data_IF_276825054018
#
_entry.id   IF_276825054018
#
_cell.length_a   1.000
_cell.length_b   1.000
_cell.length_c   1.000
_cell.angle_alpha   90.00
_cell.angle_beta   90.00
_cell.angle_gamma   90.00
#
_symmetry.space_group_name_H-M   'P 1'
#
loop_
_entity.id
_entity.type
_entity.pdbx_description
1 polymer ?
#
# COMPACT_ATOMS: atom_id res chain seq x y z
N UNK A 1 -0.31 -27.57 9.51
CA UNK A 1 0.17 -26.01 9.99
C UNK A 1 -0.06 -24.90 8.72
N UNK A 2 0.59 -25.39 7.62
CA UNK A 2 0.73 -24.51 6.15
C UNK A 2 -0.86 -24.36 5.62
N UNK A 3 -1.39 -25.57 5.79
CA UNK A 3 -3.14 -25.11 5.24
C UNK A 3 -3.63 -24.51 5.85
N UNK A 4 -3.96 -24.69 7.47
CA UNK A 4 -4.26 -23.30 7.84
C UNK A 4 -3.97 -22.31 7.95
N UNK A 5 -2.84 -21.87 7.94
CA UNK A 5 -2.91 -20.44 7.93
C UNK A 5 -3.11 -19.97 6.66
N UNK A 6 -2.73 -20.62 5.49
CA UNK A 6 -3.44 -20.22 4.33
C UNK A 6 -5.24 -19.94 4.36
N UNK A 7 -5.65 -21.05 5.14
CA UNK A 7 -7.44 -20.68 5.12
C UNK A 7 -7.32 -19.59 6.36
N UNK A 8 -6.67 -19.00 6.61
CA UNK A 8 -6.70 -17.97 7.93
C UNK A 8 -6.27 -16.59 6.97
N UNK A 9 -5.04 -16.43 6.20
CA UNK A 9 -4.81 -15.28 5.42
C UNK A 9 -5.77 -15.51 4.70
N UNK A 10 -6.97 -16.27 3.98
CA UNK A 10 -7.80 -15.96 3.03
C UNK A 10 -9.21 -15.55 3.77
N UNK A 11 -9.40 -15.96 4.80
CA UNK A 11 -10.43 -15.58 5.57
C UNK A 11 -10.42 -14.17 6.00
N UNK A 12 -8.85 -13.91 6.69
CA UNK A 12 -8.45 -12.41 7.12
C UNK A 12 -8.84 -11.66 5.61
N UNK A 13 -7.99 -11.92 4.73
CA UNK A 13 -8.51 -10.79 3.27
C UNK A 13 -9.97 -11.00 3.07
N UNK A 14 -11.05 -11.95 3.16
CA UNK A 14 -12.21 -11.77 2.67
C UNK A 14 -12.75 -11.01 3.59
N UNK A 15 -12.48 -10.53 4.59
CA UNK A 15 -13.14 -10.13 5.74
C UNK A 15 -12.50 -8.32 5.79
N UNK A 16 -11.86 -8.38 5.69
CA UNK A 16 -10.86 -6.65 5.45
C UNK A 16 -11.23 -6.10 4.04
N UNK A 17 -11.66 -7.16 3.41
CA UNK A 17 -11.79 -6.52 1.56
C UNK A 17 -12.39 -5.48 1.88
N UNK A 18 -12.63 -3.99 1.17
CA UNK A 18 -12.60 -2.96 1.39
C UNK A 18 -14.26 -2.68 0.24
N UNK A 19 -15.22 -2.25 1.17
CA UNK A 19 -16.82 -1.87 -0.05
C UNK A 19 -16.73 -1.45 -1.27
N UNK A 20 -17.59 -2.07 -2.30
CA UNK A 20 -16.92 -1.25 -3.58
C UNK A 20 -16.82 -0.18 -4.11
N UNK A 21 -17.47 0.72 -2.58
CA UNK A 21 -17.60 2.32 -3.02
C UNK A 21 -16.62 3.36 -2.21
N UNK A 22 -16.21 2.14 -1.11
CA UNK A 22 -15.37 3.47 0.23
C UNK A 22 -14.21 4.21 -0.43
N UNK A 23 -13.77 3.87 -1.80
CA UNK A 23 -12.52 4.81 -2.28
C UNK A 23 -13.27 5.18 -3.34
N UNK A 24 -13.53 6.79 -3.57
CA UNK A 24 -14.09 7.65 -4.09
C UNK A 24 -13.16 8.29 -5.07
N UNK A 25 -11.75 7.93 -5.01
CA UNK A 25 -10.70 8.43 -6.44
C UNK A 25 -11.08 7.42 -7.38
N UNK A 26 -10.69 6.15 -6.73
CA UNK A 26 -10.76 4.69 -8.03
C UNK A 26 -11.31 5.08 -9.04
N UNK A 27 -12.80 5.01 -8.94
CA UNK A 27 -13.48 5.15 -9.90
C UNK A 27 -13.57 6.48 -10.67
N UNK A 28 -13.29 7.57 -10.19
CA UNK A 28 -12.49 9.08 -11.11
C UNK A 28 -11.52 8.30 -11.65
N UNK A 29 -10.64 7.52 -11.30
CA UNK A 29 -9.23 7.37 -12.16
C UNK A 29 -9.24 6.10 -13.39
N UNK A 30 -10.18 5.46 -12.77
CA UNK A 30 -10.58 4.23 -13.45
C UNK A 30 -11.77 4.90 -14.87
N UNK A 31 -12.49 5.88 -14.78
CA UNK A 31 -13.20 6.34 -16.10
C UNK A 31 -12.51 7.33 -16.51
N UNK A 32 -11.36 7.92 -16.44
CA UNK A 32 -10.40 9.36 -17.15
C UNK A 32 -10.85 10.47 -16.68
N UNK A 33 -11.66 10.54 -15.55
CA UNK A 33 -12.07 11.46 -15.00
C UNK A 33 -11.73 12.24 -14.06
N UNK A 34 -10.23 12.30 -13.17
CA UNK A 34 -9.30 12.29 -12.48
C UNK A 34 -8.92 13.50 -13.10
N UNK A 35 -8.27 14.76 -12.56
CA UNK A 35 -7.46 15.77 -13.19
C UNK A 35 -6.05 14.85 -13.03
N UNK A 36 -5.18 15.20 -14.06
CA UNK A 36 -3.30 14.63 -13.81
C UNK A 36 -3.00 15.63 -12.75
N UNK A 37 -3.29 16.72 -11.58
CA UNK A 37 -2.56 17.29 -10.66
C UNK A 37 -3.35 16.38 -9.38
N UNK A 38 -4.51 15.72 -9.57
CA UNK A 38 -4.46 14.65 -8.46
C UNK A 38 -3.45 13.46 -8.72
N UNK A 39 -3.34 12.88 -9.82
CA UNK A 39 -2.26 12.14 -10.12
C UNK A 39 -1.20 12.32 -10.07
N UNK A 40 -0.87 13.60 -9.95
CA UNK A 40 0.67 14.48 -9.32
C UNK A 40 0.57 14.62 -7.97
N UNK A 41 -0.28 14.67 -7.33
CA UNK A 41 -0.68 14.77 -6.02
C UNK A 41 -0.23 13.10 -5.26
N UNK A 42 -0.99 12.22 -6.03
CA UNK A 42 -0.56 10.98 -6.10
C UNK A 42 0.90 10.36 -5.80
N UNK A 43 1.66 10.98 -7.08
CA UNK A 43 2.98 10.60 -7.07
C UNK A 43 3.83 11.19 -5.52
N UNK A 44 3.52 12.13 -5.51
CA UNK A 44 4.36 13.10 -4.54
C UNK A 44 3.66 12.79 -3.29
N UNK A 45 2.47 12.63 -2.62
CA UNK A 45 2.30 11.51 -1.44
C UNK A 45 3.08 9.87 -1.20
N UNK A 46 3.08 9.20 -2.64
CA UNK A 46 3.90 7.70 -2.41
C UNK A 46 5.09 8.09 -2.15
N UNK A 47 5.59 8.86 -2.66
CA UNK A 47 7.01 9.16 -2.37
C UNK A 47 7.56 8.98 -1.09
N UNK A 48 6.86 9.69 -0.41
CA UNK A 48 6.53 9.75 1.18
C UNK A 48 6.53 8.56 1.83
N UNK A 49 5.39 7.93 1.57
CA UNK A 49 4.51 6.60 2.19
C UNK A 49 5.99 5.65 2.12
N UNK A 50 6.30 6.04 0.79
CA UNK A 50 7.22 4.81 0.54
C UNK A 50 8.51 4.80 1.41
N UNK A 51 8.67 6.00 1.04
CA UNK A 51 10.22 6.09 2.12
C UNK A 51 10.01 6.25 3.30
N UNK A 52 8.85 6.06 4.17
CA UNK A 52 8.51 5.72 5.35
C UNK A 52 8.31 4.04 5.92
N UNK A 53 7.34 3.76 4.90
CA UNK A 53 7.63 2.35 4.72
C UNK A 53 8.51 1.43 4.44
N UNK A 54 9.46 2.02 3.62
CA UNK A 54 10.77 0.83 3.54
C UNK A 54 11.81 0.93 4.87
N UNK A 55 11.73 2.50 5.47
CA UNK A 55 12.29 2.18 6.82
C UNK A 55 11.62 1.81 8.05
N UNK A 56 10.30 1.74 7.99
CA UNK A 56 9.76 0.73 8.60
C UNK A 56 9.67 -1.24 8.99
N UNK A 57 9.30 -1.10 7.49
CA UNK A 57 9.90 -2.68 6.82
C UNK A 57 11.12 -2.80 7.27
N UNK A 58 12.96 -2.28 7.44
CA UNK A 58 13.48 -2.61 7.58
C UNK A 58 13.79 -2.79 9.20
N UNK A 59 13.13 -1.61 10.31
CA UNK A 59 13.17 -1.57 11.47
C UNK A 59 12.36 -3.06 11.99
N UNK A 60 11.06 -3.31 11.33
CA UNK A 60 10.64 -5.10 11.38
C UNK A 60 11.67 -5.79 11.16
N UNK A 61 12.23 -6.11 10.21
CA UNK A 61 13.40 -6.89 9.63
C UNK A 61 14.51 -7.26 10.63
N UNK A 62 14.83 -6.20 11.60
CA UNK A 62 16.08 -6.29 11.87
C UNK A 62 15.45 -6.71 13.60
N UNK A 63 14.41 -6.06 14.02
CA UNK A 63 13.81 -6.82 15.12
C UNK A 63 13.12 -8.15 15.27
N UNK A 64 13.14 -9.07 14.08
CA UNK A 64 12.30 -10.17 14.32
C UNK A 64 13.95 -10.97 13.19
N UNK A 65 14.84 -10.78 13.50
CA UNK A 65 16.34 -11.21 12.56
C UNK A 65 16.08 -12.95 12.49
N UNK A 66 15.58 -13.53 14.04
CA UNK A 66 16.18 -14.50 14.51
C UNK A 66 14.75 -15.87 14.06
N UNK A 67 14.03 -14.79 13.01
CA UNK A 67 12.68 -15.57 13.07
C UNK A 67 12.32 -15.73 11.69
N UNK A 68 11.28 -15.99 11.19
CA UNK A 68 10.79 -16.06 9.34
C UNK A 68 10.65 -14.90 9.29
N UNK A 69 9.51 -14.18 9.80
CA UNK A 69 9.26 -12.87 9.62
C UNK A 69 10.12 -12.08 9.21
N UNK A 70 11.97 -11.64 9.71
CA UNK A 70 12.90 -11.06 9.28
C UNK A 70 12.83 -10.67 7.90
N UNK A 71 13.02 -12.34 7.56
CA UNK A 71 13.44 -12.25 6.29
C UNK A 71 12.21 -11.70 5.36
N UNK A 72 11.02 -12.53 5.62
CA UNK A 72 9.56 -11.50 4.90
C UNK A 72 9.87 -9.66 5.13
N UNK A 73 10.17 -9.09 6.33
CA UNK A 73 9.97 -7.62 5.98
C UNK A 73 10.88 -7.74 5.69
N UNK A 74 12.15 -7.82 4.94
CA UNK A 74 13.29 -7.23 4.81
C UNK A 74 13.18 -7.38 3.05
N UNK A 75 12.00 -8.41 2.43
CA UNK A 75 11.43 -8.33 1.04
C UNK A 75 10.69 -7.40 0.89
N UNK A 76 10.08 -7.38 1.47
CA UNK A 76 9.28 -6.16 1.41
C UNK A 76 9.87 -4.32 0.90
N UNK A 77 10.45 -4.31 2.58
CA UNK A 77 11.61 -3.22 1.97
C UNK A 77 12.59 -3.45 0.99
N UNK A 78 13.20 -4.25 0.47
CA UNK A 78 13.35 -4.68 -1.03
C UNK A 78 11.95 -3.76 -2.08
N UNK A 79 11.37 -4.54 -2.11
CA UNK A 79 10.28 -4.15 -2.77
C UNK A 79 9.90 -2.40 -2.73
N UNK A 80 9.70 -2.23 -2.11
CA UNK A 80 9.33 -0.30 -1.59
C UNK A 80 10.95 -0.15 -2.50
N UNK A 81 11.86 -0.40 -1.95
CA UNK A 81 13.09 0.35 -3.06
C UNK A 81 13.30 0.35 -4.36
N UNK A 82 12.22 -0.76 -5.04
CA UNK A 82 12.22 -1.47 -6.47
C UNK A 82 10.95 0.12 -6.73
N UNK A 83 9.69 0.14 -5.77
CA UNK A 83 8.95 0.96 -6.33
C UNK A 83 8.68 2.49 -5.90
N UNK A 84 10.13 2.42 -5.46
CA UNK A 84 10.83 3.93 -5.43
C UNK A 84 11.44 4.61 -6.79
N UNK A 85 11.76 3.85 -7.23
CA UNK A 85 12.84 3.62 -8.35
C UNK A 85 11.89 3.92 -9.28
N UNK A 86 10.67 2.92 -9.82
CA UNK A 86 9.36 3.53 -10.73
C UNK A 86 8.71 4.46 -10.51
N UNK A 87 8.79 4.75 -9.71
CA UNK A 87 7.54 5.79 -9.11
C UNK A 87 8.20 7.26 -9.72
N UNK A 88 9.70 7.61 -9.85
CA UNK A 88 10.04 8.59 -10.54
C UNK A 88 9.40 8.72 -11.96
N UNK A 89 9.16 7.83 -12.78
CA UNK A 89 8.61 7.92 -13.74
C UNK A 89 6.83 8.21 -14.01
N UNK A 90 6.57 7.83 -12.92
CA UNK A 90 5.30 8.08 -13.01
C UNK A 90 4.91 9.48 -12.42
N UNK A 91 5.94 10.16 -11.69
CA UNK A 91 5.95 11.44 -10.97
C UNK A 91 5.94 12.41 -12.54
N UNK A 92 7.13 12.11 -13.20
CA UNK A 92 7.14 12.74 -14.66
C UNK A 92 6.20 12.74 -15.66
N UNK A 93 5.74 11.69 -15.64
CA UNK A 93 4.81 11.43 -16.52
C UNK A 93 3.21 12.28 -16.40
N UNK A 94 3.08 13.07 -14.97
CA UNK A 94 2.23 13.92 -14.13
C UNK A 94 2.84 15.29 -14.49
N UNK A 95 3.72 15.27 -14.82
CA UNK A 95 4.64 16.66 -15.32
C UNK A 95 5.16 16.54 -13.87
N UNK A 96 6.12 16.37 -12.81
CA UNK A 96 6.71 17.10 -11.73
C UNK A 96 8.12 16.23 -12.23
N UNK A 97 9.00 17.54 -11.76
CA UNK A 97 10.32 17.52 -11.17
C UNK A 97 10.69 16.71 -9.52
N UNK A 98 11.77 15.82 -9.41
CA UNK A 98 12.09 15.55 -8.43
C UNK A 98 11.99 16.26 -7.11
N UNK A 99 12.47 17.85 -7.62
CA UNK A 99 12.14 18.65 -6.68
C UNK A 99 11.10 19.26 -6.02
N UNK A 100 9.70 19.14 -7.19
CA UNK A 100 8.79 19.40 -6.70
C UNK A 100 7.91 18.39 -6.02
N UNK A 101 8.16 17.42 -6.35
CA UNK A 101 7.68 16.09 -5.27
C UNK A 101 8.51 15.96 -4.09
N UNK A 102 9.65 16.32 -3.77
CA UNK A 102 10.40 16.27 -2.22
C UNK A 102 9.96 17.74 -1.76
N UNK A 103 9.29 18.68 -2.34
CA UNK A 103 8.80 19.88 -1.92
C UNK A 103 7.35 19.67 -1.43
N UNK A 104 6.43 19.00 -1.99
CA UNK A 104 5.22 19.30 -2.01
C UNK A 104 4.47 18.61 -0.48
N UNK A 105 3.59 19.64 -0.02
CA UNK A 105 3.58 19.76 1.60
C UNK A 105 2.98 18.33 1.78
N UNK A 106 2.94 17.01 2.52
CA UNK A 106 2.44 16.05 3.15
C UNK A 106 0.63 16.45 3.77
N UNK A 107 -0.51 15.44 2.84
CA UNK A 107 -1.48 15.56 3.31
C UNK A 107 -1.82 14.70 4.37
N UNK A 108 -2.19 15.36 5.35
CA UNK A 108 -2.23 14.88 6.82
C UNK A 108 -3.08 12.94 6.90
N UNK A 109 -3.99 12.91 5.98
CA UNK A 109 -5.21 11.69 5.46
C UNK A 109 -4.01 10.79 4.69
N UNK A 110 -3.23 11.54 4.19
CA UNK A 110 -2.12 10.25 3.26
C UNK A 110 -0.90 10.00 3.96
N UNK A 111 -0.75 10.58 5.27
CA UNK A 111 0.20 9.92 6.49
C UNK A 111 -0.23 9.04 7.36
N UNK A 112 -1.54 8.91 7.81
CA UNK A 112 -2.24 7.81 8.58
C UNK A 112 -1.20 6.66 8.01
N UNK A 113 -1.64 6.25 7.23
CA UNK A 113 -1.01 4.70 7.01
C UNK A 113 0.39 4.82 7.45
N UNK A 114 1.33 5.40 6.85
CA UNK A 114 2.59 5.13 7.07
C UNK A 114 3.10 5.62 8.65
N UNK A 115 2.30 6.47 9.03
CA UNK A 115 2.56 6.67 10.36
C UNK A 115 2.40 5.42 11.09
N UNK A 116 1.05 4.60 11.25
CA UNK A 116 0.43 3.76 11.37
C UNK A 116 1.92 2.40 11.33
N UNK A 117 2.08 2.41 10.14
CA UNK A 117 3.33 0.79 9.70
C UNK A 117 4.60 1.58 10.41
N UNK A 118 5.07 2.44 10.95
CA UNK A 118 5.73 2.91 11.50
C UNK A 118 5.33 2.43 13.07
N UNK A 119 4.52 3.07 13.50
CA UNK A 119 3.57 2.46 14.93
C UNK A 119 3.45 0.65 15.10
N UNK A 120 3.16 -0.03 14.22
CA UNK A 120 3.47 -1.42 14.29
C UNK A 120 5.43 -1.61 14.22
N UNK A 121 6.10 -1.25 13.48
CA UNK A 121 7.41 -1.65 13.51
C UNK A 121 7.85 -1.27 15.24
N UNK A 122 7.56 -0.48 15.42
CA UNK A 122 8.29 -0.13 17.03
C UNK A 122 7.27 -1.74 18.09
N UNK A 123 6.07 -1.13 17.99
CA UNK A 123 4.79 -2.00 19.24
C UNK A 123 4.03 -3.20 18.52
N UNK A 124 3.93 -3.52 17.34
CA UNK A 124 2.98 -4.52 16.64
C UNK A 124 4.00 -5.50 16.70
N UNK A 125 2.92 -6.53 17.24
CA UNK A 125 3.31 -8.12 17.77
C UNK A 125 3.61 -8.63 15.72
N UNK A 126 4.88 -9.17 16.07
CA UNK A 126 5.57 -9.52 14.47
C UNK A 126 4.25 -10.49 13.27
N UNK A 127 3.86 -11.83 13.97
CA UNK A 127 3.59 -12.13 12.82
C UNK A 127 1.81 -11.69 12.66
N UNK A 128 0.97 -10.87 13.82
CA UNK A 128 -0.14 -10.28 13.48
C UNK A 128 0.66 -9.18 12.47
N UNK A 129 1.51 -8.53 12.68
CA UNK A 129 1.58 -7.61 11.58
C UNK A 129 1.95 -8.40 10.31
N UNK A 130 2.23 -9.30 9.89
CA UNK A 130 2.75 -9.96 8.60
C UNK A 130 1.76 -10.32 8.24
N UNK A 131 0.19 -10.78 9.21
CA UNK A 131 -1.37 -10.76 8.92
C UNK A 131 -1.97 -10.16 8.21
N UNK A 132 -1.51 -8.87 9.13
CA UNK A 132 -2.61 -7.65 8.54
C UNK A 132 -2.00 -7.14 7.19
N UNK A 133 -0.37 -6.61 7.06
CA UNK A 133 -0.24 -6.03 5.79
C UNK A 133 -0.46 -7.22 4.62
N UNK A 134 0.12 -8.80 4.87
CA UNK A 134 -0.65 -9.32 3.73
C UNK A 134 -2.16 -9.63 3.76
N UNK A 135 -2.65 -9.48 4.32
CA UNK A 135 -4.12 -8.92 3.64
C UNK A 135 -4.57 -7.93 3.37
N UNK A 136 -3.97 -6.51 3.82
CA UNK A 136 -3.87 -5.35 2.88
C UNK A 136 -3.59 -5.39 1.52
N UNK A 137 -2.61 -5.90 1.68
CA UNK A 137 -2.07 -5.81 0.01
C UNK A 137 -2.89 -6.93 -1.17
N UNK A 138 -3.59 -7.44 -0.93
CA UNK A 138 -4.93 -8.06 -1.93
C UNK A 138 -5.77 -7.24 -2.33
N UNK A 139 -5.75 -5.79 -1.78
CA UNK A 139 -6.67 -4.97 -1.88
C UNK A 139 -5.91 -3.58 -2.73
N UNK A 140 -4.84 -3.31 -2.18
CA UNK A 140 -3.91 -2.56 -2.92
C UNK A 140 -3.54 -3.04 -4.07
N UNK A 141 -3.11 -4.34 -4.41
CA UNK A 141 -2.83 -5.03 -5.99
C UNK A 141 -4.02 -4.32 -6.81
N UNK A 142 -5.39 -4.97 -6.56
CA UNK A 142 -6.45 -4.37 -7.31
C UNK A 142 -6.52 -3.35 -7.45
N UNK A 143 -6.04 -2.42 -6.58
CA UNK A 143 -6.29 -0.58 -7.03
C UNK A 143 -5.40 -0.77 -7.97
N UNK A 144 -3.86 -0.98 -7.92
CA UNK A 144 -3.05 -0.35 -8.76
C UNK A 144 -3.12 -0.98 -10.27
N UNK A 145 -3.67 -2.29 -10.26
CA UNK A 145 -3.95 -3.12 -11.38
C UNK A 145 -5.12 -2.00 -12.26
N UNK A 146 -5.79 -1.36 -11.66
CA UNK A 146 -7.29 -0.75 -12.49
C UNK A 146 -6.75 0.85 -12.54
N UNK A 147 -5.37 1.22 -11.73
CA UNK A 147 -4.64 3.19 -11.94
C UNK A 147 -3.99 2.36 -13.20
N UNK A 148 -3.25 1.24 -13.39
CA UNK A 148 -2.67 1.02 -14.36
C UNK A 148 -2.91 1.31 -15.97
N UNK A 149 -4.17 0.59 -15.81
CA UNK A 149 -4.94 0.66 -16.98
C UNK A 149 -5.79 1.60 -17.11
N UNK A 150 -6.18 2.32 -16.46
CA UNK A 150 -6.78 3.62 -16.56
C UNK A 150 -5.41 4.55 -17.17
N UNK A 151 -4.27 4.67 -16.39
CA UNK A 151 -2.82 5.52 -16.83
C UNK A 151 -2.91 5.47 -18.76
N UNK A 152 -2.91 4.05 -19.19
CA UNK A 152 -2.85 3.82 -20.42
C UNK A 152 -3.54 3.96 -21.38
N UNK A 153 -4.95 3.59 -20.90
CA UNK A 153 -6.36 3.71 -21.64
C UNK A 153 -6.87 4.99 -21.94
N UNK A 154 -6.72 6.48 -20.96
CA UNK A 154 -7.13 7.29 -20.63
C UNK A 154 -6.98 8.51 -20.95
N UNK A 155 -5.50 8.66 -20.23
CA UNK A 155 -4.17 9.43 -20.19
C UNK A 155 -3.21 9.55 -20.61
N UNK A 156 -2.80 8.27 -21.75
CA UNK A 156 -1.84 8.10 -23.05
C UNK A 156 -1.09 8.36 -22.30
N UNK A 157 -0.69 7.60 -20.85
CA UNK A 157 0.85 7.37 -19.97
C UNK A 157 1.42 6.33 -20.90
N UNK A 158 2.84 6.42 -20.99
CA UNK A 158 3.55 5.31 -21.45
C UNK A 158 3.68 3.68 -20.40
N UNK A 159 3.80 2.83 -20.65
CA UNK A 159 4.45 1.63 -19.97
C UNK A 159 5.32 2.31 -18.49
N UNK A 160 6.48 2.77 -19.07
CA UNK A 160 7.41 3.04 -18.37
C UNK A 160 7.04 4.38 -17.00
N UNK A 161 6.00 4.88 -17.42
CA UNK A 161 5.10 5.34 -16.22
C UNK A 161 4.05 4.96 -15.56
N UNK A 162 3.74 3.68 -15.87
CA UNK A 162 2.93 2.99 -15.17
C UNK A 162 3.71 1.92 -14.29
N UNK A 163 4.79 1.73 -14.68
CA UNK A 163 5.67 0.59 -13.97
C UNK A 163 5.55 0.64 -12.42
N UNK A 164 5.34 1.62 -11.95
CA UNK A 164 4.93 1.54 -10.34
C UNK A 164 3.66 0.91 -10.10
N UNK A 165 2.59 1.37 -10.81
CA UNK A 165 1.46 0.45 -10.65
C UNK A 165 1.42 -1.53 -11.60
N UNK A 166 2.15 -1.27 -12.08
CA UNK A 166 2.36 -3.09 -12.47
C UNK A 166 2.85 -3.32 -11.64
N UNK A 167 4.26 -3.07 -10.58
CA UNK A 167 4.82 -3.84 -9.32
C UNK A 167 3.79 -3.84 -8.62
N UNK A 168 2.51 -3.46 -8.31
CA UNK A 168 2.19 -3.48 -7.11
C UNK A 168 0.81 -4.87 -7.65
N UNK A 169 0.10 -4.79 -8.66
CA UNK A 169 -0.78 -5.20 -9.68
C UNK A 169 -0.51 -6.88 -9.82
N UNK A 170 1.18 -6.91 -10.28
CA UNK A 170 1.31 -8.45 -10.64
C UNK A 170 1.43 -9.54 -9.46
N UNK A 171 0.88 -10.57 -9.07
CA UNK A 171 0.87 -11.56 -8.66
C UNK A 171 2.09 -11.64 -7.68
N UNK A 172 2.10 -11.70 -6.50
CA UNK A 172 3.85 -12.25 -6.06
C UNK A 172 3.77 -13.69 -5.35
N UNK A 173 3.83 -14.54 -6.13
CA UNK A 173 3.35 -15.68 -5.09
C UNK A 173 4.62 -16.69 -4.79
N UNK A 174 6.20 -16.24 -4.87
CA UNK A 174 7.13 -15.86 -3.61
C UNK A 174 6.73 -15.90 -2.24
N UNK A 175 6.57 -14.56 -2.22
CA UNK A 175 5.83 -13.25 -1.08
C UNK A 175 5.01 -14.23 -0.06
N UNK A 176 3.42 -15.05 -1.20
CA UNK A 176 2.64 -15.25 -0.90
C UNK A 176 2.98 -16.66 -0.13
N UNK A 177 3.69 -17.31 -0.32
CA UNK A 177 4.28 -18.71 0.24
C UNK A 177 4.99 -18.33 1.45
N UNK A 178 6.12 -17.13 1.15
CA UNK A 178 6.57 -16.91 2.52
C UNK A 178 5.97 -16.19 3.88
N UNK A 179 4.91 -15.75 3.36
CA UNK A 179 3.60 -15.12 4.32
C UNK A 179 3.12 -16.43 5.22
N UNK A 180 2.89 -17.54 4.26
CA UNK A 180 2.30 -18.45 4.64
C UNK A 180 3.60 -19.56 5.71
N UNK A 181 4.65 -19.53 5.25
CA UNK A 181 5.42 -20.14 6.21
C UNK A 181 5.67 -19.31 7.57
N UNK A 182 5.68 -18.01 7.67
CA UNK A 182 5.70 -17.04 8.80
C UNK A 182 4.67 -17.49 9.70
N UNK A 183 3.01 -17.23 9.11
CA UNK A 183 2.32 -18.16 9.98
C UNK A 183 1.72 -19.10 10.59
N UNK A 184 2.53 -20.15 9.26
CA UNK A 184 2.71 -21.52 10.31
C UNK A 184 3.60 -21.45 10.87
N UNK A 185 4.74 -20.87 11.15
CA UNK A 185 5.78 -21.02 12.17
C UNK A 185 5.73 -20.19 13.73
N UNK A 186 4.28 -19.68 13.79
CA UNK A 186 3.91 -19.20 14.85
C UNK A 186 2.63 -20.28 15.52
N UNK A 187 2.54 -19.75 16.91
CA UNK A 187 1.58 -20.44 17.28
C UNK A 187 0.40 -19.23 17.40
N UNK A 188 -0.50 -19.83 16.50
CA UNK A 188 -1.53 -18.86 16.01
C UNK A 188 -2.31 -18.78 17.28
N UNK A 189 -2.86 -18.42 18.37
CA UNK A 189 -3.51 -18.23 19.10
C UNK A 189 -4.73 -17.39 18.88
N UNK A 190 -5.68 -17.52 19.69
CA UNK A 190 -7.23 -16.16 19.43
C UNK A 190 -6.67 -14.84 19.37
N UNK A 191 -5.91 -14.73 20.81
CA UNK A 191 -4.79 -13.71 20.29
C UNK A 191 -4.28 -12.54 19.75
N UNK A 192 -3.26 -13.42 19.41
CA UNK A 192 -2.61 -13.14 18.34
C UNK A 192 -3.50 -12.96 16.94
N UNK A 193 -4.22 -13.96 16.60
CA UNK A 193 -5.43 -13.77 15.71
C UNK A 193 -6.30 -12.23 15.60
N UNK A 194 -6.58 -11.75 16.61
CA UNK A 194 -7.60 -10.85 16.84
C UNK A 194 -6.94 -9.32 16.86
N UNK A 195 -5.40 -9.62 17.43
CA UNK A 195 -4.58 -8.72 17.40
C UNK A 195 -4.22 -8.11 15.67
N UNK A 196 -4.02 -9.55 15.09
CA UNK A 196 -3.81 -8.85 13.67
C UNK A 196 -4.86 -8.32 12.89
N UNK A 197 -6.16 -9.31 13.33
CA UNK A 197 -7.00 -8.61 12.57
C UNK A 197 -7.30 -7.32 12.90
N UNK A 198 -7.27 -6.55 14.03
CA UNK A 198 -7.03 -4.85 14.49
C UNK A 198 -6.25 -4.70 13.73
N UNK A 199 -4.93 -5.20 13.90
CA UNK A 199 -3.71 -4.06 12.66
C UNK A 199 -4.77 -3.58 11.30
N UNK A 200 -4.83 -4.76 10.95
CA UNK A 200 -5.38 -5.29 9.13
C UNK A 200 -6.61 -3.82 9.05
N UNK A 201 -7.84 -4.02 10.12
CA UNK A 201 -8.84 -3.06 9.84
C UNK A 201 -8.34 -1.09 10.33
N UNK A 202 -7.18 -1.19 10.67
CA UNK A 202 -6.76 -0.03 10.85
C UNK A 202 -5.68 0.57 9.64
N UNK A 203 -5.23 -0.40 9.14
CA UNK A 203 -4.31 -0.42 8.03
C UNK A 203 -5.66 -0.16 6.43
N UNK A 204 -6.65 -0.79 6.39
CA UNK A 204 -7.39 -0.55 5.57
C UNK A 204 -8.00 0.55 5.56
N UNK A 205 -8.47 1.03 6.94
CA UNK A 205 -9.25 2.19 7.17
C UNK A 205 -8.19 3.40 6.76
N UNK A 206 -7.13 3.30 6.99
CA UNK A 206 -5.92 4.54 6.35
C UNK A 206 -5.59 4.62 4.92
N UNK A 207 -5.52 3.27 4.62
CA UNK A 207 -5.50 3.33 2.99
C UNK A 207 -6.37 3.81 2.41
N UNK A 208 -8.13 3.57 2.66
CA UNK A 208 -9.11 4.38 2.52
C UNK A 208 -8.91 5.80 2.57
N UNK A 209 -8.19 6.05 3.71
CA UNK A 209 -8.26 7.62 4.28
C UNK A 209 -7.02 8.33 2.82
N UNK A 210 -5.99 7.63 2.91
CA UNK A 210 -5.63 7.95 1.70
C UNK A 210 -6.20 8.12 0.31
N UNK A 211 -6.67 7.66 -0.07
CA UNK A 211 -7.53 7.78 -1.26
C UNK A 211 -8.76 8.64 -1.43
N UNK A 212 -9.16 8.64 -0.62
CA UNK A 212 -10.40 9.39 0.03
C UNK A 212 -9.53 10.72 0.51
N UNK A 213 -8.66 11.32 1.12
CA UNK A 213 -8.05 12.75 0.89
C UNK A 213 -7.28 13.17 0.01
N UNK A 214 -6.97 12.57 -1.24
CA UNK A 214 -6.72 12.72 -2.96
C UNK A 214 -7.58 12.88 -3.34
N UNK A 215 -9.00 12.23 -2.83
CA UNK A 215 -10.33 12.87 -3.90
C UNK A 215 -10.70 14.27 -3.43
N UNK A 216 -10.44 14.27 -2.42
CA UNK A 216 -10.90 15.97 -1.25
C UNK A 216 -10.71 16.55 -1.87
N UNK A 217 -8.76 16.69 -2.43
CA UNK A 217 -8.19 17.91 -3.26
C UNK A 217 -9.26 18.08 -4.80
N UNK A 218 -9.81 17.31 -5.35
CA UNK A 218 -11.10 17.79 -6.68
C UNK A 218 -11.68 18.91 -6.17
N UNK A 219 -12.29 18.58 -4.91
CA UNK A 219 -13.19 19.96 -4.28
C UNK A 219 -12.11 21.32 -4.46
N UNK A 220 -11.13 21.16 -3.93
CA UNK A 220 -10.64 22.45 -3.47
C UNK A 220 -10.31 23.47 -4.97
N UNK A 221 -10.13 22.16 -5.75
CA UNK A 221 -9.74 23.00 -7.18
C UNK A 221 -10.99 24.16 -7.43
N UNK A 222 -11.75 23.75 -7.68
CA UNK A 222 -12.91 24.90 -8.17
C UNK A 222 -13.51 25.80 -7.15
N UNK A 223 -12.59 27.21 -6.82
CA UNK A 223 -12.99 28.26 -6.01
C UNK A 223 -14.49 28.22 -6.62
N UNK A 224 -15.68 28.16 -5.46
CA UNK A 224 -16.68 28.72 -5.35
C UNK A 224 -17.17 30.29 -6.24
N UNK A 225 -17.40 30.41 -7.38
CA UNK A 225 -17.56 31.12 -8.11
C UNK A 225 -18.85 32.42 -7.91
#
# INVERSE_FOLDING_TARGET
>A
MSAQARELLQTVRRELAPGERENRLLPLIADGRAPVSVLAELAAQQHRIITSDRRSLLMLAARCADVPAGGWFAALAEGESQALRALTAFAEGCGLTPAEVAAREPLPGCQAYPAYLAWLALNGEPTGTVLALAANFAAWGGYCATVARALRGHYGFPDGACAFFDFFAEPAPELEEQTVQVLASAELTGELIDGGRRYGRQLQSYELMFWNTLADTLADTHPAG
#
